data_IF_779486403353
#
_entry.id   IF_779486403353
#
_cell.length_a   1.000
_cell.length_b   1.000
_cell.length_c   1.000
_cell.angle_alpha   90.00
_cell.angle_beta   90.00
_cell.angle_gamma   90.00
#
_symmetry.space_group_name_H-M   'P 1'
#
loop_
_entity.id
_entity.type
_entity.pdbx_description
1 polymer ?
#
# COMPACT_ATOMS: atom_id res chain seq x y z
N UNK A 1 -15.23 -5.87 -3.30
CA UNK A 1 -15.89 -4.95 -2.58
C UNK A 1 -17.46 -5.78 -2.27
N UNK A 2 -17.58 -6.09 -1.36
CA UNK A 2 -18.82 -6.82 -0.68
C UNK A 2 -20.24 -6.68 -0.72
N UNK A 3 -20.80 -7.72 -0.55
CA UNK A 3 -22.06 -7.85 -0.04
C UNK A 3 -23.59 -6.96 0.08
N UNK A 4 -23.30 -5.34 -0.68
CA UNK A 4 -24.69 -5.12 -1.17
C UNK A 4 -24.09 -4.34 -2.78
N UNK A 5 -25.41 -4.04 -3.20
CA UNK A 5 -25.40 -3.60 -4.73
C UNK A 5 -24.70 -1.72 -5.01
N UNK A 6 -24.96 -1.32 -3.71
CA UNK A 6 -24.78 0.08 -3.69
C UNK A 6 -23.79 0.64 -2.56
N UNK A 7 -22.78 1.05 -3.13
CA UNK A 7 -21.65 1.50 -2.19
C UNK A 7 -22.25 2.67 -0.95
N UNK A 8 -21.85 2.38 0.04
CA UNK A 8 -21.89 3.78 0.73
C UNK A 8 -21.35 5.23 0.84
N UNK A 9 -21.84 6.24 0.89
CA UNK A 9 -21.60 8.03 0.39
C UNK A 9 -19.92 7.65 0.97
N UNK A 10 -19.46 7.23 2.19
CA UNK A 10 -18.35 7.30 2.98
C UNK A 10 -17.05 6.72 2.17
N UNK A 11 -17.28 5.28 2.16
CA UNK A 11 -16.76 4.58 1.00
C UNK A 11 -16.61 4.81 0.04
N UNK A 12 -17.53 5.81 -1.15
CA UNK A 12 -17.46 6.33 -2.07
C UNK A 12 -16.26 7.86 -2.08
N UNK A 13 -16.65 8.37 -1.31
CA UNK A 13 -15.87 9.79 -1.05
C UNK A 13 -14.10 8.68 -0.82
N UNK A 14 -14.07 8.35 -0.07
CA UNK A 14 -12.84 7.92 0.06
C UNK A 14 -12.12 7.03 -1.24
N UNK A 15 -12.69 6.01 -1.73
CA UNK A 15 -12.36 5.85 -3.16
C UNK A 15 -11.80 7.09 -3.96
N UNK A 16 -12.63 7.64 -3.99
CA UNK A 16 -12.47 9.35 -5.27
C UNK A 16 -11.23 9.92 -4.19
N UNK A 17 -11.13 9.71 -3.34
CA UNK A 17 -10.12 10.64 -2.26
C UNK A 17 -8.76 10.05 -2.92
N UNK A 18 -8.53 8.62 -2.61
CA UNK A 18 -7.23 7.62 -3.02
C UNK A 18 -7.27 7.47 -4.78
N UNK A 19 -8.07 7.70 -5.67
CA UNK A 19 -8.04 8.27 -6.88
C UNK A 19 -7.19 9.67 -7.24
N UNK A 20 -7.34 10.70 -6.12
CA UNK A 20 -6.84 11.98 -6.99
C UNK A 20 -5.49 12.21 -6.04
N UNK A 21 -5.05 11.38 -5.38
CA UNK A 21 -3.78 11.47 -4.85
C UNK A 21 -2.58 10.57 -4.60
N UNK A 22 -1.67 10.72 -5.06
CA UNK A 22 -0.67 9.36 -5.41
C UNK A 22 -0.53 8.80 -3.96
N UNK A 23 -1.29 8.48 -3.13
CA UNK A 23 -0.65 7.72 -2.04
C UNK A 23 0.40 6.77 -1.90
N UNK A 24 1.34 6.65 -0.95
CA UNK A 24 2.80 5.77 -1.45
C UNK A 24 2.43 4.76 0.25
N UNK A 25 1.69 4.83 1.04
CA UNK A 25 2.10 4.60 2.69
C UNK A 25 0.54 5.15 2.93
N UNK A 26 0.10 4.16 3.97
CA UNK A 26 -1.07 4.49 4.76
C UNK A 26 -1.12 3.65 5.80
N UNK A 27 -1.70 4.16 6.77
CA UNK A 27 -2.65 3.32 7.97
C UNK A 27 -4.10 3.55 8.28
N UNK A 28 -4.96 2.96 8.63
CA UNK A 28 -5.75 3.19 8.66
C UNK A 28 -6.08 3.04 10.33
N UNK A 29 -6.68 2.97 10.86
CA UNK A 29 -6.66 3.16 12.18
C UNK A 29 -8.10 2.57 13.43
N UNK A 30 -8.20 1.58 13.77
CA UNK A 30 -8.46 0.93 14.65
C UNK A 30 -9.07 -0.12 16.04
N UNK A 31 -9.74 -0.04 16.54
CA UNK A 31 -9.93 -0.94 17.90
C UNK A 31 -10.39 -1.84 18.29
N UNK A 32 -10.06 -2.83 19.29
CA UNK A 32 -10.43 -4.53 19.50
C UNK A 32 -9.49 -4.95 19.60
N UNK A 33 -8.75 -4.96 19.77
CA UNK A 33 -7.28 -5.52 20.07
C UNK A 33 -6.27 -5.00 19.75
N UNK A 34 -4.85 -5.33 19.98
CA UNK A 34 -3.62 -4.65 19.98
C UNK A 34 -2.69 -5.29 18.56
N UNK A 35 -2.54 -5.07 17.67
CA UNK A 35 -2.02 -5.25 16.54
C UNK A 35 -1.85 -4.43 15.25
N UNK A 36 -0.60 -4.77 14.69
CA UNK A 36 -0.22 -3.97 12.93
C UNK A 36 -0.56 -4.97 12.41
N UNK A 37 -1.81 -4.93 11.83
CA UNK A 37 -3.07 -6.46 10.95
C UNK A 37 -2.24 -5.96 9.57
N UNK A 38 -1.56 -6.29 8.23
CA UNK A 38 -1.04 -6.30 7.09
C UNK A 38 -1.85 -7.07 6.06
N UNK A 39 -1.89 -6.75 4.74
CA UNK A 39 -2.52 -7.49 3.83
C UNK A 39 -2.06 -8.94 3.22
N UNK A 40 -3.18 -10.06 2.38
CA UNK A 40 -4.13 -9.53 2.32
C UNK A 40 -5.36 -10.15 3.48
N UNK A 41 -6.08 -9.43 3.39
CA UNK A 41 -7.11 -9.59 4.54
C UNK A 41 -8.29 -10.26 4.26
N UNK A 42 -8.02 -11.21 2.83
CA UNK A 42 -9.19 -12.23 2.70
C UNK A 42 -8.01 -13.17 1.53
N UNK A 43 -8.28 -14.44 1.33
CA UNK A 43 -8.18 -15.36 0.68
C UNK A 43 -9.26 -16.00 -0.02
N UNK A 44 -9.20 -16.51 -1.61
CA UNK A 44 -10.17 -17.06 -2.03
C UNK A 44 -11.00 -18.11 -1.53
N UNK A 45 -10.69 -18.81 -0.91
CA UNK A 45 -11.80 -19.60 0.05
C UNK A 45 -12.10 -19.01 1.16
N UNK A 46 -11.95 -17.89 1.59
CA UNK A 46 -12.54 -17.38 3.00
C UNK A 46 -12.40 -17.96 4.12
N UNK A 47 -10.97 -18.42 4.33
CA UNK A 47 -10.76 -19.05 5.32
C UNK A 47 -9.50 -18.78 6.02
N UNK A 48 -9.42 -18.84 7.31
CA UNK A 48 -8.33 -19.02 8.18
C UNK A 48 -6.97 -19.36 7.98
N UNK A 49 -6.24 -18.44 6.84
CA UNK A 49 -5.41 -18.79 6.21
C UNK A 49 -4.77 -17.84 6.12
N UNK A 50 -2.69 -18.03 6.41
CA UNK A 50 -1.84 -16.73 5.72
C UNK A 50 -2.00 -16.36 3.87
N UNK A 51 -2.23 -15.53 3.91
CA UNK A 51 -2.39 -14.80 2.43
C UNK A 51 -1.48 -13.24 1.85
N UNK A 52 -0.22 -14.16 1.53
CA UNK A 52 0.93 -13.21 1.09
C UNK A 52 0.60 -12.60 -0.01
N UNK A 53 1.52 -11.25 0.14
CA UNK A 53 0.70 -10.27 -1.13
C UNK A 53 2.29 -10.92 -2.19
N UNK A 54 2.50 -9.95 -3.19
CA UNK A 54 3.61 -10.21 -3.55
C UNK A 54 4.31 -9.37 -2.78
N UNK A 55 4.55 -8.31 -2.08
CA UNK A 55 5.13 -7.22 -1.29
C UNK A 55 5.29 -7.80 0.12
N UNK A 56 4.67 -9.00 0.20
CA UNK A 56 4.67 -9.30 1.90
C UNK A 56 6.11 -9.00 3.20
N UNK A 57 7.44 -9.12 2.62
CA UNK A 57 8.42 -8.80 3.17
C UNK A 57 8.58 -7.49 3.54
N UNK A 58 7.94 -6.07 2.57
CA UNK A 58 7.79 -4.83 3.43
C UNK A 58 7.01 -4.62 3.99
N UNK A 59 5.74 -5.21 3.72
CA UNK A 59 4.09 -5.21 4.41
C UNK A 59 4.52 -6.06 6.04
N UNK A 60 5.43 -6.88 6.11
CA UNK A 60 6.62 -7.44 6.89
C UNK A 60 6.92 -6.25 8.20
N UNK A 61 7.65 -5.59 7.39
CA UNK A 61 8.86 -4.53 7.42
C UNK A 61 7.94 -3.58 8.09
N UNK A 62 6.91 -2.91 7.56
CA UNK A 62 6.10 -1.70 7.95
C UNK A 62 5.53 -1.78 8.81
N UNK A 63 4.85 -3.33 9.45
CA UNK A 63 4.16 -3.61 10.34
C UNK A 63 4.68 -3.85 11.47
N UNK A 64 5.88 -4.21 11.28
CA UNK A 64 6.91 -4.44 12.84
C UNK A 64 7.67 -3.27 13.09
N UNK A 65 7.79 -2.23 12.08
CA UNK A 65 7.98 -0.42 12.06
C UNK A 65 7.18 0.04 13.25
N UNK A 66 6.03 -0.22 13.46
CA UNK A 66 4.94 0.44 13.93
C UNK A 66 4.87 -0.30 15.69
N UNK A 67 4.66 -1.63 15.36
CA UNK A 67 4.54 -2.70 16.74
C UNK A 67 5.78 -2.42 17.15
N UNK A 68 7.26 -2.42 16.92
CA UNK A 68 8.24 -2.57 17.80
C UNK A 68 8.53 -0.98 18.53
N UNK A 69 7.86 -0.11 18.08
CA UNK A 69 7.89 1.74 18.55
C UNK A 69 7.36 1.69 19.32
N UNK A 70 5.80 0.67 19.42
CA UNK A 70 5.11 1.07 20.31
C UNK A 70 5.38 0.03 21.93
N UNK A 71 5.13 0.61 22.91
CA UNK A 71 5.73 0.08 24.18
C UNK A 71 5.24 -0.97 24.40
N UNK A 72 4.34 -1.42 24.26
CA UNK A 72 3.18 -2.91 24.84
C UNK A 72 3.23 -3.77 23.30
N UNK A 73 2.85 -3.45 22.24
CA UNK A 73 1.95 -4.20 21.45
C UNK A 73 3.05 -5.37 20.67
N UNK A 74 4.84 -5.05 20.60
CA UNK A 74 5.91 -6.15 20.58
C UNK A 74 5.83 -7.19 21.13
N UNK A 75 5.25 -7.11 22.61
CA UNK A 75 5.33 -8.14 23.47
C UNK A 75 4.94 -9.52 23.22
N UNK A 76 5.65 -10.46 23.49
CA UNK A 76 4.98 -11.84 23.68
C UNK A 76 4.18 -12.21 24.48
N UNK A 77 4.33 -11.51 25.55
CA UNK A 77 3.62 -11.46 27.21
C UNK A 77 2.27 -10.62 26.72
N UNK A 78 1.07 -11.18 27.38
CA UNK A 78 -0.34 -10.10 27.32
C UNK A 78 0.00 -9.24 28.38
N UNK A 79 0.25 -7.97 28.02
CA UNK A 79 0.84 -7.22 29.33
C UNK A 79 -0.83 -6.47 28.81
N UNK A 80 -1.41 -6.04 28.33
CA UNK A 80 -2.58 -4.98 27.53
C UNK A 80 -4.09 -5.66 27.96
N UNK A 81 -4.89 -4.61 28.00
CA UNK A 81 -6.22 -4.74 28.65
C UNK A 81 -7.56 -5.67 28.07
N UNK A 82 -6.69 -6.81 27.55
CA UNK A 82 -7.52 -7.92 26.56
C UNK A 82 -7.76 -9.14 27.57
N UNK A 83 -7.44 -8.74 28.31
CA UNK A 83 -7.48 -10.16 29.56
C UNK A 83 -8.78 -10.57 29.90
N UNK A 84 -9.87 -9.64 29.54
CA UNK A 84 -11.17 -10.55 29.90
C UNK A 84 -11.55 -10.95 29.22
N UNK A 85 -10.69 -11.48 27.86
CA UNK A 85 -11.50 -12.32 26.63
C UNK A 85 -11.03 -13.95 27.44
N UNK A 86 -12.18 -14.43 27.08
CA UNK A 86 -11.92 -16.08 27.03
C UNK A 86 -10.72 -17.02 26.30
N UNK A 87 -10.27 -16.30 25.55
CA UNK A 87 -9.17 -16.37 24.69
C UNK A 87 -8.51 -15.14 23.90
N UNK A 88 -7.63 -14.52 24.60
CA UNK A 88 -6.78 -13.37 23.77
C UNK A 88 -6.30 -13.90 22.81
N UNK A 89 -6.16 -13.07 21.57
CA UNK A 89 -5.53 -12.65 20.93
C UNK A 89 -4.28 -12.50 20.80
N UNK A 90 -3.15 -13.65 20.21
CA UNK A 90 -1.49 -13.55 21.03
C UNK A 90 -1.38 -13.46 19.03
N UNK A 91 -0.26 -12.87 19.30
CA UNK A 91 0.37 -12.11 17.81
C UNK A 91 1.82 -12.17 18.20
N UNK A 92 2.76 -12.83 17.39
CA UNK A 92 4.09 -12.77 17.62
C UNK A 92 4.78 -11.99 16.66
N UNK A 93 5.70 -10.68 18.42
CA UNK A 93 6.10 -9.34 17.44
C UNK A 93 4.87 -8.71 17.22
N UNK A 94 3.64 -8.49 17.70
CA UNK A 94 2.70 -7.33 17.46
C UNK A 94 2.31 -7.69 16.36
N UNK A 95 2.46 -8.24 15.21
CA UNK A 95 1.89 -8.05 13.91
C UNK A 95 0.91 -9.29 13.40
N UNK A 96 -0.17 -9.36 12.68
CA UNK A 96 -0.53 -10.28 11.85
C UNK A 96 -0.96 -9.96 10.36
N UNK A 97 -1.01 -11.58 9.46
CA UNK A 97 -1.67 -11.01 8.21
C UNK A 97 -3.10 -11.14 8.42
N UNK A 98 -3.77 -10.16 8.23
CA UNK A 98 -5.20 -10.33 8.20
C UNK A 98 -5.84 -11.72 7.58
N UNK A 99 -5.82 -12.33 6.50
CA UNK A 99 -6.66 -13.22 6.69
C UNK A 99 -6.13 -14.37 7.64
N UNK A 100 -5.02 -14.76 7.97
CA UNK A 100 -4.53 -15.61 9.41
C UNK A 100 -5.26 -15.64 10.56
N UNK A 101 -5.50 -14.08 10.90
CA UNK A 101 -6.21 -13.74 12.15
C UNK A 101 -7.67 -14.41 11.69
N UNK A 102 -8.30 -13.67 10.64
CA UNK A 102 -9.61 -13.76 10.13
C UNK A 102 -10.03 -13.20 8.58
N UNK A 103 -10.41 -14.06 7.83
CA UNK A 103 -10.55 -13.20 6.56
C UNK A 103 -12.20 -12.20 6.72
N UNK A 104 -11.31 -11.36 6.03
CA UNK A 104 -12.45 -9.87 5.35
C UNK A 104 -12.33 -9.18 4.50
N UNK A 105 -13.32 -10.04 3.88
CA UNK A 105 -13.40 -9.69 2.33
C UNK A 105 -14.27 -8.07 1.88
N UNK A 106 -13.28 -7.20 1.17
CA UNK A 106 -13.89 -5.70 0.89
C UNK A 106 -13.33 -4.67 1.72
N UNK A 107 -12.53 -5.39 2.45
CA UNK A 107 -12.15 -4.14 3.47
C UNK A 107 -11.01 -3.23 2.72
N UNK A 108 -10.78 -1.97 3.12
CA UNK A 108 -10.35 -1.02 2.65
C UNK A 108 -8.58 -1.14 2.25
N UNK A 109 -7.98 -1.61 3.17
CA UNK A 109 -6.84 -2.24 3.49
C UNK A 109 -5.98 -2.98 1.97
N UNK A 110 -6.95 -4.24 1.40
CA UNK A 110 -6.70 -4.77 -0.04
C UNK A 110 -7.00 -3.89 -1.02
N UNK A 111 -8.05 -2.40 -0.45
CA UNK A 111 -8.47 -1.89 -1.79
C UNK A 111 -7.51 -0.81 -2.15
N UNK A 112 -6.79 -0.71 -1.42
CA UNK A 112 -5.51 0.65 -1.33
C UNK A 112 -4.17 -0.19 -2.41
N UNK A 113 -4.08 -1.26 -1.99
CA UNK A 113 -3.04 -2.16 -2.85
C UNK A 113 -2.97 -2.36 -3.78
N UNK A 114 -4.20 -2.86 -4.09
CA UNK A 114 -4.82 -3.27 -5.26
C UNK A 114 -5.40 -2.65 -6.37
N UNK A 115 -5.56 -1.50 -6.23
CA UNK A 115 -6.34 -0.30 -7.40
C UNK A 115 -5.74 1.16 -6.89
N UNK A 116 -4.75 0.73 -6.37
CA UNK A 116 -3.88 2.41 -6.33
C UNK A 116 -2.62 1.74 -6.16
N UNK A 117 -1.29 3.05 -5.88
CA UNK A 117 0.21 2.52 -5.47
C UNK A 117 -0.09 2.34 -4.02
N UNK A 118 -0.82 2.59 -3.06
CA UNK A 118 -0.54 2.77 -1.84
C UNK A 118 -1.10 1.72 -1.15
N UNK A 119 0.38 1.74 -0.58
CA UNK A 119 0.94 0.44 0.56
C UNK A 119 -0.35 0.55 2.14
N UNK A 120 -1.10 -0.02 2.45
CA UNK A 120 -2.03 0.53 3.41
C UNK A 120 -2.02 -0.93 4.62
N UNK A 121 -1.18 -0.12 5.87
CA UNK A 121 -2.23 -1.23 7.40
C UNK A 121 -2.96 -1.33 8.07
N UNK A 122 -3.66 -2.27 8.92
CA UNK A 122 -4.86 -1.30 9.78
C UNK A 122 -4.30 -1.72 11.18
N UNK A 123 -3.85 -0.98 11.73
CA UNK A 123 -3.85 -0.59 12.80
C UNK A 123 -4.45 -0.66 14.04
N UNK A 124 -4.65 -1.73 14.91
CA UNK A 124 -5.87 -2.26 16.21
C UNK A 124 -4.58 -1.26 17.60
N UNK A 125 -5.52 -0.09 17.74
CA UNK A 125 -4.57 0.39 18.58
C UNK A 125 -4.91 0.18 20.61
N UNK A 126 -5.79 -0.50 20.48
CA UNK A 126 -6.10 -1.11 22.23
C UNK A 126 -7.55 -1.96 21.64
N UNK A 127 -7.53 -2.71 23.29
CA UNK A 127 -8.73 -3.86 23.01
C UNK A 127 -10.27 -2.67 23.49
N UNK A 128 -10.17 -1.43 24.03
CA UNK A 128 -11.13 -0.75 24.14
C UNK A 128 -11.21 -0.25 23.53
N UNK A 129 -12.61 -0.03 22.31
CA UNK A 129 -13.22 0.13 20.78
C UNK A 129 -13.27 2.10 21.66
N UNK A 130 -13.77 2.15 23.02
CA UNK A 130 -14.10 3.50 23.46
C UNK A 130 -13.58 3.65 24.27
N UNK A 131 -12.49 4.07 25.18
CA UNK A 131 -11.54 4.38 26.07
C UNK A 131 -12.63 5.83 26.99
N UNK A 132 -12.40 5.91 28.12
CA UNK A 132 -12.20 6.89 28.62
C UNK A 132 -11.72 7.67 28.33
N UNK A 133 -11.72 9.24 28.23
CA UNK A 133 -11.16 10.42 27.75
C UNK A 133 -9.63 10.18 28.93
N UNK A 134 -9.93 10.03 29.83
CA UNK A 134 -8.51 10.01 31.08
C UNK A 134 -7.99 9.19 30.50
N UNK A 135 -7.82 8.10 29.52
CA UNK A 135 -6.70 7.31 29.09
C UNK A 135 -6.43 7.93 27.43
N UNK A 136 -6.97 8.73 27.09
CA UNK A 136 -6.21 9.31 25.85
C UNK A 136 -4.87 9.68 25.91
N UNK A 137 -4.33 10.64 26.76
CA UNK A 137 -2.98 10.71 27.14
C UNK A 137 -2.46 9.24 26.84
N UNK A 138 -2.62 8.55 27.64
CA UNK A 138 -1.76 7.18 27.52
C UNK A 138 -1.88 6.61 26.29
N UNK A 139 -2.58 7.13 25.12
CA UNK A 139 -2.87 5.88 23.74
C UNK A 139 -2.11 6.97 23.52
N UNK A 140 -2.07 8.41 23.13
CA UNK A 140 -1.35 9.48 22.32
C UNK A 140 0.60 9.13 22.97
N UNK A 141 1.07 8.91 23.90
CA UNK A 141 2.24 8.76 24.33
C UNK A 141 2.64 7.68 24.07
N UNK A 142 1.94 6.62 24.11
CA UNK A 142 2.61 5.02 23.69
C UNK A 142 2.60 4.96 21.73
N UNK A 143 1.73 5.33 21.40
CA UNK A 143 1.13 5.70 19.63
C UNK A 143 1.92 6.54 18.94
N UNK A 144 2.81 7.82 19.96
CA UNK A 144 3.17 8.77 18.85
C UNK A 144 4.58 8.70 18.36
N UNK A 145 5.63 7.55 18.93
CA UNK A 145 6.90 7.18 18.57
C UNK A 145 6.65 6.69 17.06
N UNK A 146 5.97 5.28 17.25
CA UNK A 146 5.35 4.40 16.25
C UNK A 146 5.17 5.27 15.26
N UNK A 147 3.63 6.49 15.59
CA UNK A 147 3.28 6.99 14.48
C UNK A 147 4.18 7.70 13.46
N UNK A 148 4.87 8.71 13.98
CA UNK A 148 6.48 9.44 13.45
C UNK A 148 7.50 8.37 12.65
N UNK A 149 7.70 6.91 13.41
CA UNK A 149 8.29 6.37 12.65
C UNK A 149 7.69 5.79 12.02
N UNK A 150 6.47 5.24 11.17
CA UNK A 150 5.84 4.69 10.62
C UNK A 150 5.65 5.98 8.90
N UNK A 151 5.11 7.16 9.85
CA UNK A 151 5.25 8.20 8.25
C UNK A 151 6.66 8.06 8.01
N UNK A 152 8.03 8.28 8.58
CA UNK A 152 8.82 8.20 8.11
C UNK A 152 9.18 7.03 6.71
N UNK A 153 8.69 6.24 6.66
CA UNK A 153 9.07 4.51 6.01
C UNK A 153 8.12 4.75 4.80
N UNK A 154 7.83 5.96 4.51
CA UNK A 154 7.31 6.74 3.30
C UNK A 154 8.59 7.05 2.31
N UNK A 155 9.51 7.05 2.87
CA UNK A 155 10.69 7.77 2.46
C UNK A 155 11.99 6.44 2.12
N UNK A 156 11.06 5.20 1.98
CA UNK A 156 11.93 4.18 2.03
C UNK A 156 12.60 3.89 0.27
N UNK A 157 12.94 2.75 -0.12
CA UNK A 157 12.91 2.43 -1.45
C UNK A 157 13.58 2.89 -2.45
N UNK A 158 13.09 3.67 -3.77
CA UNK A 158 13.32 3.89 -4.32
C UNK A 158 12.14 5.00 -5.05
N UNK A 159 12.63 6.15 -5.46
CA UNK A 159 11.71 7.21 -6.19
C UNK A 159 12.85 7.54 -7.29
N UNK A 160 11.77 8.60 -8.11
CA UNK A 160 12.09 9.09 -9.26
C UNK A 160 10.70 9.91 -10.27
N UNK A 161 11.67 10.28 -11.76
CA UNK A 161 10.69 10.61 -12.67
C UNK A 161 11.00 9.59 -13.89
N UNK A 162 9.73 9.92 -14.77
CA UNK A 162 10.08 8.75 -15.83
C UNK A 162 9.75 9.89 -16.88
N UNK A 163 10.28 10.27 -17.97
CA UNK A 163 10.47 11.05 -18.79
C UNK A 163 10.79 10.52 -20.49
N UNK A 164 10.62 11.38 -21.38
CA UNK A 164 11.02 11.08 -22.88
C UNK A 164 12.31 11.74 -22.77
N UNK A 165 13.18 11.59 -24.16
CA UNK A 165 13.95 12.12 -24.76
C UNK A 165 13.96 13.36 -24.63
N UNK A 166 12.78 13.81 -24.81
CA UNK A 166 12.54 15.87 -24.66
C UNK A 166 12.06 16.60 -23.05
N UNK A 167 12.15 15.34 -22.94
CA UNK A 167 12.29 15.60 -21.42
C UNK A 167 10.27 16.02 -20.76
N UNK A 168 9.60 15.51 -21.65
CA UNK A 168 8.54 15.46 -21.19
C UNK A 168 7.95 14.07 -20.15
N UNK A 169 7.54 14.44 -19.28
CA UNK A 169 7.07 13.90 -17.54
C UNK A 169 5.55 12.99 -18.81
N UNK A 170 6.36 11.24 -18.58
CA UNK A 170 5.20 10.34 -18.66
C UNK A 170 4.55 10.14 -17.53
N UNK A 171 3.08 9.99 -17.40
CA UNK A 171 2.01 9.73 -16.38
C UNK A 171 2.04 8.39 -16.88
N UNK A 172 1.20 7.56 -15.67
CA UNK A 172 0.75 6.16 -15.66
C UNK A 172 1.62 5.00 -16.41
N UNK A 173 2.87 5.46 -16.26
CA UNK A 173 4.24 4.70 -16.64
C UNK A 173 4.36 3.59 -15.56
N UNK A 174 4.04 2.19 -16.01
CA UNK A 174 4.59 1.11 -15.40
C UNK A 174 5.63 0.81 -14.91
N UNK A 175 6.00 1.05 -13.49
CA UNK A 175 7.19 0.58 -12.98
C UNK A 175 7.47 -0.69 -11.98
N UNK A 176 8.11 -1.84 -12.86
CA UNK A 176 7.95 -2.95 -12.57
C UNK A 176 8.93 -3.40 -11.78
N UNK A 177 9.54 -4.46 -10.75
CA UNK A 177 10.53 -4.85 -9.98
C UNK A 177 10.35 -6.82 -10.29
N UNK A 178 11.49 -6.92 -10.90
CA UNK A 178 12.07 -8.12 -11.43
C UNK A 178 11.59 -9.18 -9.88
N UNK A 179 10.66 -10.17 -10.20
CA UNK A 179 10.68 -11.29 -8.67
C UNK A 179 9.03 -10.51 -7.82
N UNK A 180 8.99 -9.54 -8.49
CA UNK A 180 7.59 -8.68 -7.78
C UNK A 180 6.87 -8.62 -8.44
N UNK A 181 5.50 -9.67 -8.19
CA UNK A 181 4.49 -9.55 -9.11
C UNK A 181 3.56 -8.17 -8.79
N UNK A 182 3.86 -7.24 -8.31
CA UNK A 182 2.82 -5.94 -8.40
C UNK A 182 3.55 -4.31 -8.80
N UNK A 183 3.03 -4.37 -10.19
CA UNK A 183 3.70 -2.91 -10.72
C UNK A 183 2.92 -1.56 -9.99
N UNK A 184 3.84 -0.61 -9.89
CA UNK A 184 3.06 0.59 -9.39
C UNK A 184 3.28 1.71 -11.00
N UNK A 185 2.61 3.01 -10.92
CA UNK A 185 2.50 3.79 -11.57
C UNK A 185 2.98 5.01 -11.56
N UNK A 186 3.85 5.57 -12.04
CA UNK A 186 3.82 7.31 -12.31
C UNK A 186 2.45 7.74 -12.23
N UNK A 187 2.82 9.13 -11.34
CA UNK A 187 1.84 10.03 -11.42
C UNK A 187 1.55 10.44 -12.40
N UNK A 188 0.22 11.77 -12.88
CA UNK A 188 -0.04 12.96 -13.43
C UNK A 188 1.59 13.66 -13.75
N UNK A 189 2.48 13.92 -13.11
CA UNK A 189 3.81 14.73 -13.14
C UNK A 189 5.12 13.69 -13.31
N UNK A 190 4.41 12.23 -13.84
CA UNK A 190 5.77 11.30 -14.36
C UNK A 190 6.65 10.58 -13.16
N UNK A 191 6.00 11.34 -11.95
CA UNK A 191 7.23 10.95 -10.63
C UNK A 191 6.55 9.57 -9.93
N UNK A 192 7.29 8.73 -9.55
CA UNK A 192 7.15 7.46 -8.85
C UNK A 192 7.60 6.99 -7.69
N UNK A 193 7.01 6.35 -6.84
CA UNK A 193 7.68 6.15 -4.97
C UNK A 193 7.74 4.71 -5.15
N UNK A 194 8.41 3.48 -5.20
CA UNK A 194 8.29 2.29 -5.66
C UNK A 194 9.26 2.18 -3.78
N UNK A 195 8.19 1.66 -2.29
CA UNK A 195 8.81 0.94 -1.54
C UNK A 195 9.06 -0.77 -2.11
N UNK A 196 10.64 -0.34 -1.10
CA UNK A 196 11.42 -1.74 -1.35
C UNK A 196 12.22 -2.28 0.34
N UNK A 197 12.94 -2.73 0.42
CA UNK A 197 13.69 -3.47 1.32
C UNK A 197 14.63 -2.96 1.08
N UNK A 198 15.99 -3.00 1.61
CA UNK A 198 17.60 -2.92 1.28
C UNK A 198 17.72 -3.72 0.23
N UNK A 199 18.43 -4.01 -0.56
CA UNK A 199 18.72 -4.97 -1.49
C UNK A 199 19.22 -4.63 -2.85
N UNK A 200 19.48 -5.43 -3.92
CA UNK A 200 19.40 -5.40 -5.52
C UNK A 200 18.58 -5.35 -6.64
N UNK A 201 17.85 -4.66 -6.86
CA UNK A 201 16.86 -4.76 -8.04
C UNK A 201 16.86 -4.55 -9.22
N UNK A 202 16.20 -5.22 -10.37
CA UNK A 202 15.82 -5.04 -11.40
C UNK A 202 14.70 -4.14 -11.83
N UNK A 203 14.64 -2.80 -12.17
CA UNK A 203 13.47 -1.96 -11.83
C UNK A 203 13.31 -2.12 -13.58
N UNK A 204 12.35 -1.61 -13.88
CA UNK A 204 12.17 -1.55 -15.52
C UNK A 204 10.75 -0.77 -15.06
N UNK A 205 10.81 0.46 -16.07
CA UNK A 205 10.11 1.52 -16.28
C UNK A 205 9.51 1.13 -17.79
N UNK A 206 7.80 1.27 -18.22
CA UNK A 206 7.48 0.94 -19.42
C UNK A 206 5.82 1.36 -19.54
N UNK A 207 5.47 2.28 -21.10
CA UNK A 207 4.65 2.88 -21.01
C UNK A 207 4.67 2.45 -22.31
N UNK A 208 3.09 2.19 -22.83
CA UNK A 208 2.36 2.07 -24.63
C UNK A 208 3.08 3.10 -25.56
N UNK A 209 3.38 2.57 -26.10
CA UNK A 209 4.30 3.67 -27.51
C UNK A 209 5.45 3.99 -27.09
N UNK A 210 6.21 3.21 -26.00
CA UNK A 210 7.78 3.60 -25.87
C UNK A 210 8.46 2.65 -25.27
N UNK A 211 9.65 2.18 -26.06
CA UNK A 211 10.49 1.47 -25.48
C UNK A 211 10.59 1.33 -23.77
N UNK A 212 10.81 0.20 -23.25
CA UNK A 212 10.58 0.30 -22.17
C UNK A 212 12.86 0.27 -21.35
N UNK A 213 12.81 0.43 -20.69
CA UNK A 213 14.42 0.86 -19.87
C UNK A 213 13.93 -0.04 -18.41
N UNK A 214 15.57 -0.92 -18.21
CA UNK A 214 15.64 -1.39 -16.86
C UNK A 214 16.68 -0.91 -16.69
N UNK A 215 17.15 -0.58 -15.31
CA UNK A 215 18.17 -0.71 -14.26
C UNK A 215 18.57 -1.29 -13.27
N UNK A 216 19.33 -1.59 -13.20
CA UNK A 216 20.14 -2.65 -11.65
C UNK A 216 20.25 -1.26 -10.99
N UNK A 217 19.51 -1.63 -9.58
CA UNK A 217 19.28 -0.60 -8.26
C UNK A 217 19.26 -1.17 -7.04
N UNK A 218 20.89 -0.49 -6.94
CA UNK A 218 20.85 -1.04 -4.95
C UNK A 218 20.18 -0.13 -4.16
N UNK A 219 19.51 -0.88 -3.35
CA UNK A 219 18.66 0.25 -2.09
C UNK A 219 19.26 0.00 -1.33
N UNK A 220 19.53 0.66 -0.22
CA UNK A 220 20.63 0.95 1.52
C UNK A 220 19.83 1.42 2.61
N UNK A 221 19.68 0.55 3.61
CA UNK A 221 18.90 1.05 4.46
C UNK A 221 19.17 2.36 4.65
N UNK A 222 17.86 3.35 5.29
CA UNK A 222 18.31 4.89 5.63
C UNK A 222 18.70 5.93 4.76
N UNK A 223 18.64 5.25 3.34
CA UNK A 223 19.19 6.44 2.20
C UNK A 223 18.13 6.63 1.41
N UNK A 224 17.65 7.25 0.64
CA UNK A 224 17.09 7.71 -0.29
C UNK A 224 17.72 7.44 -1.65
N UNK A 225 17.02 6.66 -2.32
CA UNK A 225 17.57 6.11 -3.20
C UNK A 225 16.72 6.75 -4.64
N UNK A 226 17.20 7.41 -5.07
CA UNK A 226 16.56 8.01 -6.82
C UNK A 226 17.05 7.59 -7.53
N UNK A 227 16.06 7.06 -8.73
CA UNK A 227 16.50 6.59 -10.17
C UNK A 227 15.41 7.18 -11.10
N UNK A 228 15.73 8.03 -11.96
CA UNK A 228 15.04 8.48 -12.90
C UNK A 228 14.90 8.02 -14.58
N UNK A 229 14.24 7.47 -15.32
CA UNK A 229 14.03 6.85 -16.63
C UNK A 229 13.52 7.44 -17.82
N UNK A 230 14.44 7.57 -18.80
CA UNK A 230 14.23 8.56 -19.94
C UNK A 230 13.62 7.09 -21.55
N UNK A 231 12.32 7.16 -21.25
CA UNK A 231 12.12 6.23 -22.32
C UNK A 231 11.69 6.92 -23.77
N UNK A 232 12.49 5.80 -24.36
CA UNK A 232 12.14 6.29 -25.84
C UNK A 232 11.40 6.09 -26.92
N UNK A 233 10.66 6.95 -27.64
CA UNK A 233 9.23 6.96 -28.28
C UNK A 233 9.77 5.41 -28.96
N UNK A 234 8.43 4.75 -29.23
CA UNK A 234 8.48 3.21 -30.40
C UNK A 234 8.01 3.98 -31.45
N UNK A 235 8.39 4.09 -32.72
CA UNK A 235 8.33 4.68 -33.86
C UNK A 235 7.39 4.18 -34.73
N UNK A 236 7.03 2.53 -34.37
CA UNK A 236 6.38 1.40 -35.19
C UNK A 236 5.16 1.66 -34.48
N UNK A 237 4.79 2.61 -33.72
CA UNK A 237 3.37 3.03 -32.38
C UNK A 237 3.09 4.39 -32.68
N UNK A 238 2.23 4.72 -34.16
CA UNK A 238 1.98 6.09 -34.24
C UNK A 238 0.80 6.71 -33.62
N UNK A 239 0.60 6.13 -32.60
CA UNK A 239 -0.22 6.78 -31.59
C UNK A 239 -0.11 8.00 -31.23
N UNK A 240 -0.54 8.66 -31.92
CA UNK A 240 -0.53 10.43 -31.52
C UNK A 240 -0.39 10.89 -30.33
N UNK A 241 0.71 11.08 -29.66
CA UNK A 241 1.27 11.45 -28.22
C UNK A 241 0.59 12.73 -28.31
N UNK A 242 -0.58 13.04 -27.73
CA UNK A 242 -1.42 14.50 -27.07
C UNK A 242 0.15 14.19 -25.82
N UNK A 243 1.15 15.02 -25.95
CA UNK A 243 1.59 15.48 -24.85
C UNK A 243 1.33 16.98 -23.98
N UNK A 244 0.98 16.62 -22.97
CA UNK A 244 0.41 17.60 -22.29
C UNK A 244 1.39 18.71 -22.27
N UNK A 245 1.70 20.05 -22.88
CA UNK A 245 2.47 20.96 -22.20
C UNK A 245 1.57 21.60 -21.33
N UNK A 246 2.10 21.65 -20.25
CA UNK A 246 1.19 22.30 -19.18
C UNK A 246 -0.16 23.20 -19.37
N UNK A 247 -1.46 22.75 -20.11
CA UNK A 247 -2.30 23.51 -19.29
C UNK A 247 -3.10 22.86 -17.80
N UNK A 248 -3.17 23.84 -16.81
CA UNK A 248 -3.68 23.29 -15.48
C UNK A 248 -5.17 23.49 -15.49
N UNK A 249 -5.38 21.77 -16.01
CA UNK A 249 -6.69 21.30 -16.07
C UNK A 249 -6.67 19.77 -15.29
N UNK A 250 -6.78 20.09 -13.98
CA UNK A 250 -7.12 18.86 -13.18
C UNK A 250 -8.65 18.06 -13.98
N UNK A 251 -8.09 16.97 -14.86
CA UNK A 251 -9.00 16.07 -14.45
C UNK A 251 -9.32 15.41 -13.87
N UNK A 252 -10.43 15.44 -13.27
CA UNK A 252 -10.77 14.13 -12.15
C UNK A 252 -10.83 12.80 -12.86
N UNK A 253 -9.81 11.94 -12.31
CA UNK A 253 -10.00 10.33 -12.61
C UNK A 253 -11.37 10.24 -12.48
N UNK A 254 -12.24 9.39 -13.62
CA UNK A 254 -13.24 9.07 -13.26
C UNK A 254 -13.55 7.82 -12.64
N UNK A 255 -14.64 7.72 -11.76
CA UNK A 255 -15.27 6.81 -10.94
C UNK A 255 -14.73 5.29 -11.14
N UNK A 256 -13.91 4.57 -10.68
CA UNK A 256 -13.46 3.51 -11.42
C UNK A 256 -14.73 2.49 -11.33
N UNK A 257 -15.16 1.95 -12.57
CA UNK A 257 -16.24 1.05 -12.87
C UNK A 257 -16.05 -0.41 -12.10
N UNK A 258 -16.98 -0.27 -11.04
CA UNK A 258 -16.91 -1.26 -9.99
C UNK A 258 -17.26 -2.94 -10.88
N UNK A 259 -17.64 -3.22 -12.25
CA UNK A 259 -16.98 -4.07 -12.97
C UNK A 259 -15.76 -4.52 -13.12
N UNK A 260 -15.26 -3.71 -13.66
CA UNK A 260 -13.54 -3.64 -13.75
C UNK A 260 -12.69 -3.95 -12.66
N UNK A 261 -13.44 -3.41 -11.66
CA UNK A 261 -12.47 -3.38 -9.86
C UNK A 261 -12.92 -5.06 -9.39
N UNK A 262 -14.07 -5.35 -9.82
CA UNK A 262 -14.33 -6.69 -9.78
C UNK A 262 -13.66 -7.72 -10.92
N UNK A 263 -13.44 -7.75 -11.53
CA UNK A 263 -12.43 -8.36 -12.62
C UNK A 263 -10.90 -8.40 -12.28
N UNK A 264 -10.55 -7.18 -12.27
CA UNK A 264 -9.26 -6.93 -11.79
C UNK A 264 -8.70 -8.17 -10.68
N UNK A 265 -9.89 -8.04 -8.89
CA UNK A 265 -9.42 -8.89 -8.05
C UNK A 265 -9.56 -10.06 -8.76
N UNK A 266 -10.36 -10.60 -9.57
CA UNK A 266 -10.69 -11.78 -10.09
C UNK A 266 -9.21 -12.35 -10.93
N UNK A 267 -8.57 -11.23 -11.44
CA UNK A 267 -7.74 -11.60 -12.61
C UNK A 267 -6.30 -11.73 -11.14
N UNK A 268 -6.29 -10.88 -10.73
CA UNK A 268 -5.18 -11.15 -9.16
C UNK A 268 -4.93 -12.26 -8.39
N UNK A 269 -6.27 -12.96 -7.77
CA UNK A 269 -6.76 -13.95 -7.23
C UNK A 269 -6.23 -14.90 -8.17
N UNK A 270 -6.62 -15.43 -8.90
CA UNK A 270 -6.32 -16.22 -10.12
C UNK A 270 -5.16 -16.66 -9.83
N UNK A 271 -4.15 -15.83 -9.89
CA UNK A 271 -2.95 -15.62 -9.99
C UNK A 271 -1.99 -15.85 -9.06
N UNK A 272 -2.74 -15.92 -7.84
CA UNK A 272 -2.00 -16.80 -6.36
C UNK A 272 -2.08 -17.94 -6.35
N UNK A 273 -0.74 -18.25 -6.04
CA UNK A 273 -0.58 -19.96 -5.86
C UNK A 273 -1.36 -20.31 -4.90
#
# INVERSE_FOLDING_TARGET
FGQQDTIQPETRAVINWLYNIPFVLSANLHGGTLVANYPFDDNPNSVKAYSPTPDDSIFVYLAKSYANDHPTMNLNEISWDCKNSENPDHFLNGITNGAIWYSVPGGMQDFNYMFTNCFDITLELGCNKFPPDTNLKIYWEENKGSLINYITKVHMGVKGLVTDSGMYLISDASISVEGINHPIKSSQYGDYFRLLLPGTYVITAGREGYHSESKTVTIIENQTTRVDFDLKKDPSNTFSSVGYRRTHNIRRKPFPNLHRLRNNKKSFIKDRP
#
